data_IF_363919175193
#
_entry.id   IF_363919175193
#
_cell.length_a   1.000
_cell.length_b   1.000
_cell.length_c   1.000
_cell.angle_alpha   90.00
_cell.angle_beta   90.00
_cell.angle_gamma   90.00
#
_symmetry.space_group_name_H-M   'P 1'
#
loop_
_entity.id
_entity.type
_entity.pdbx_description
1 polymer ?
#
# COMPACT_ATOMS: atom_id res chain seq x y z
N UNK A 1 47.17 -0.30 -32.65
CA UNK A 1 46.02 0.49 -32.56
C UNK A 1 45.55 2.10 -33.02
N UNK A 2 44.76 2.14 -33.95
CA UNK A 2 44.74 3.43 -34.87
C UNK A 2 44.55 4.34 -34.20
N UNK A 3 44.49 5.65 -34.48
CA UNK A 3 44.25 6.95 -34.05
C UNK A 3 42.84 7.36 -33.99
N UNK A 4 42.13 6.80 -35.07
CA UNK A 4 40.87 6.84 -34.76
C UNK A 4 40.27 5.97 -34.28
N UNK A 5 40.36 5.09 -33.71
CA UNK A 5 40.16 3.93 -32.09
C UNK A 5 40.27 4.67 -31.27
N UNK A 6 41.14 5.59 -31.12
CA UNK A 6 41.45 5.95 -29.62
C UNK A 6 40.68 7.23 -29.04
N UNK A 7 40.31 8.00 -30.63
CA UNK A 7 38.99 9.03 -30.36
C UNK A 7 37.66 8.88 -30.08
N UNK A 8 37.52 7.78 -30.63
CA UNK A 8 36.23 7.09 -30.37
C UNK A 8 36.00 6.61 -29.33
N UNK A 9 36.92 6.00 -28.64
CA UNK A 9 36.69 5.86 -26.85
C UNK A 9 36.77 6.34 -25.83
N UNK A 10 37.56 7.72 -26.58
CA UNK A 10 37.15 8.88 -25.27
C UNK A 10 36.01 9.97 -25.37
N UNK A 11 35.66 9.55 -26.76
CA UNK A 11 33.79 10.60 -26.80
C UNK A 11 32.98 9.79 -26.19
N UNK A 12 32.90 7.98 -25.99
CA UNK A 12 32.44 7.51 -25.84
C UNK A 12 32.51 7.47 -24.11
N UNK A 13 33.86 7.34 -23.53
CA UNK A 13 33.56 7.63 -22.15
C UNK A 13 33.81 9.13 -21.60
N UNK A 14 34.02 10.30 -22.09
CA UNK A 14 33.06 11.66 -21.89
C UNK A 14 32.05 11.21 -21.77
N UNK A 15 30.96 10.97 -22.57
CA UNK A 15 29.75 10.57 -22.46
C UNK A 15 28.84 9.85 -21.21
N UNK A 16 29.63 9.02 -20.31
CA UNK A 16 29.54 8.74 -19.24
C UNK A 16 29.90 9.15 -18.02
N UNK A 17 30.64 10.59 -18.27
CA UNK A 17 31.08 11.48 -17.46
C UNK A 17 30.35 12.59 -17.09
N UNK A 18 28.70 12.76 -17.94
CA UNK A 18 27.83 14.21 -18.11
C UNK A 18 26.83 13.96 -17.83
N UNK A 19 26.58 12.85 -17.31
CA UNK A 19 25.33 12.52 -16.87
C UNK A 19 25.30 12.21 -15.45
N UNK A 20 25.83 12.98 -14.61
CA UNK A 20 25.54 12.50 -13.26
C UNK A 20 24.41 13.86 -13.13
N UNK A 21 23.17 13.48 -12.76
CA UNK A 21 21.81 14.01 -12.65
C UNK A 21 22.08 14.28 -11.15
N UNK A 22 22.57 15.91 -10.45
CA UNK A 22 22.60 16.35 -8.97
C UNK A 22 21.90 15.30 -8.25
N UNK A 23 22.46 14.08 -7.49
CA UNK A 23 21.76 13.45 -6.59
C UNK A 23 21.09 14.51 -5.58
N UNK A 24 19.65 14.00 -5.64
CA UNK A 24 19.35 14.25 -4.16
C UNK A 24 19.64 12.89 -2.57
N UNK A 25 20.70 13.28 -2.67
CA UNK A 25 21.28 11.93 -1.50
C UNK A 25 21.14 11.80 -0.57
N UNK A 26 21.20 13.48 -0.44
CA UNK A 26 21.01 14.09 1.29
C UNK A 26 20.35 13.63 2.19
N UNK A 27 18.85 13.11 1.38
CA UNK A 27 17.72 12.60 2.53
C UNK A 27 18.16 11.16 2.48
N UNK A 28 18.40 10.85 1.30
CA UNK A 28 18.22 9.01 0.89
C UNK A 28 19.01 8.39 1.83
N UNK A 29 20.86 8.67 1.82
CA UNK A 29 21.76 7.94 2.31
C UNK A 29 22.29 8.04 3.36
N UNK A 30 21.85 9.50 3.79
CA UNK A 30 22.37 10.19 5.36
C UNK A 30 21.13 9.77 6.47
N UNK A 31 19.85 9.76 6.27
CA UNK A 31 19.04 10.33 7.13
C UNK A 31 18.29 8.77 7.51
N UNK A 32 17.83 8.00 6.29
CA UNK A 32 17.07 6.74 6.61
C UNK A 32 18.05 6.07 7.00
N UNK A 33 18.91 5.29 6.46
CA UNK A 33 19.60 4.35 7.12
C UNK A 33 20.36 4.43 8.47
N UNK A 34 20.47 6.00 9.12
CA UNK A 34 20.22 6.43 10.32
C UNK A 34 19.44 6.65 11.05
N UNK A 35 18.39 6.49 10.88
CA UNK A 35 16.52 6.55 11.96
C UNK A 35 16.44 4.95 12.23
N UNK A 36 16.46 4.62 10.92
CA UNK A 36 16.17 3.22 10.93
C UNK A 36 16.99 1.90 12.13
N UNK A 37 18.10 2.36 11.53
CA UNK A 37 19.13 1.36 12.68
C UNK A 37 18.99 1.33 14.16
N UNK A 38 18.70 2.43 14.34
CA UNK A 38 18.06 2.72 15.86
C UNK A 38 17.22 1.90 16.65
N UNK A 39 16.36 1.44 15.87
CA UNK A 39 14.77 0.62 16.49
C UNK A 39 14.89 -0.24 17.47
N UNK A 40 15.70 -1.45 16.66
CA UNK A 40 15.39 -2.42 17.25
C UNK A 40 16.90 -3.17 17.70
N UNK A 41 17.87 -2.78 17.61
CA UNK A 41 19.16 -3.23 18.24
C UNK A 41 19.12 -2.57 19.42
N UNK A 42 18.37 -1.70 20.18
CA UNK A 42 17.75 -0.88 21.09
C UNK A 42 18.28 -1.52 22.63
N UNK A 43 17.25 -2.98 22.83
CA UNK A 43 17.70 -3.17 24.03
C UNK A 43 18.99 -4.00 24.82
N UNK A 44 19.60 -4.52 23.59
CA UNK A 44 20.83 -4.83 23.84
C UNK A 44 21.70 -3.88 23.94
N UNK A 45 22.17 -3.11 22.90
CA UNK A 45 22.90 -1.56 22.76
C UNK A 45 22.08 -0.60 24.21
N UNK A 46 21.32 -0.67 24.90
CA UNK A 46 20.70 0.03 25.82
C UNK A 46 21.16 -1.00 27.38
N UNK A 47 21.37 -1.99 27.43
CA UNK A 47 22.14 -2.69 28.57
C UNK A 47 23.33 -2.41 28.34
N UNK A 48 24.07 -2.22 27.07
CA UNK A 48 25.73 -2.01 27.29
C UNK A 48 25.81 -0.23 27.07
N UNK A 49 25.41 0.42 27.07
CA UNK A 49 25.46 1.70 26.51
C UNK A 49 24.85 2.73 28.17
N UNK A 50 23.79 2.25 28.77
CA UNK A 50 23.54 2.66 30.19
C UNK A 50 24.61 2.29 31.29
N UNK A 51 25.70 1.25 30.84
CA UNK A 51 26.95 1.07 31.61
C UNK A 51 28.01 2.20 31.10
N UNK A 52 27.81 2.60 29.82
CA UNK A 52 29.16 3.55 29.25
C UNK A 52 28.25 4.62 28.88
N UNK A 53 28.41 5.45 28.76
CA UNK A 53 27.70 7.26 28.96
C UNK A 53 28.28 7.95 27.72
N UNK A 54 27.89 7.27 26.19
CA UNK A 54 27.93 8.32 25.17
C UNK A 54 27.42 9.85 25.36
N UNK A 55 28.48 10.63 24.84
CA UNK A 55 28.42 12.30 25.42
C UNK A 55 27.91 12.50 23.83
N UNK A 56 27.47 12.28 23.25
CA UNK A 56 26.59 12.61 21.50
C UNK A 56 25.40 13.01 21.72
N UNK A 57 24.76 14.39 22.09
CA UNK A 57 23.63 15.06 21.91
C UNK A 57 22.47 14.59 21.01
N UNK A 58 23.22 14.48 19.25
CA UNK A 58 22.37 13.76 18.21
C UNK A 58 21.91 12.67 18.37
N UNK A 59 22.39 11.80 18.74
CA UNK A 59 22.49 10.32 19.21
C UNK A 59 21.62 9.93 20.33
N UNK A 60 20.92 11.07 21.28
CA UNK A 60 19.61 10.67 22.19
C UNK A 60 18.97 11.65 21.38
N UNK A 61 18.65 12.17 20.70
CA UNK A 61 17.65 13.20 19.31
C UNK A 61 17.16 12.05 18.23
N UNK A 62 17.93 11.31 18.50
CA UNK A 62 17.47 10.55 17.15
C UNK A 62 16.40 9.31 18.03
N UNK A 63 17.49 8.65 18.67
CA UNK A 63 16.84 7.76 19.71
C UNK A 63 15.48 7.81 20.26
N UNK A 64 15.11 9.34 20.69
CA UNK A 64 13.89 9.85 21.40
C UNK A 64 12.85 10.09 19.95
N UNK A 65 13.51 9.92 18.84
CA UNK A 65 12.61 10.17 17.47
C UNK A 65 12.02 8.82 17.11
N UNK A 66 13.12 8.09 17.23
CA UNK A 66 12.58 6.69 16.70
C UNK A 66 11.38 6.13 17.98
N UNK A 67 11.78 5.65 18.85
CA UNK A 67 10.84 5.30 19.83
C UNK A 67 9.54 6.14 20.25
N UNK A 68 9.48 7.51 19.72
CA UNK A 68 8.49 8.25 19.78
C UNK A 68 7.52 8.00 18.57
N UNK A 69 8.17 7.25 17.44
CA UNK A 69 7.52 6.79 16.46
C UNK A 69 6.77 5.82 15.97
N UNK A 70 7.92 4.69 16.78
CA UNK A 70 6.78 3.53 17.22
C UNK A 70 5.65 3.16 18.12
N UNK A 71 5.93 4.15 19.56
CA UNK A 71 4.68 4.48 19.94
C UNK A 71 3.25 5.12 19.67
N UNK A 72 3.71 5.61 18.92
CA UNK A 72 2.76 6.54 17.53
C UNK A 72 2.01 5.80 16.96
N UNK A 73 3.00 4.97 16.03
CA UNK A 73 2.06 4.28 15.25
C UNK A 73 1.26 2.78 16.05
N UNK A 74 1.81 2.83 17.26
CA UNK A 74 0.89 1.99 17.84
C UNK A 74 -0.21 2.63 18.63
N UNK A 75 0.04 3.79 18.38
CA UNK A 75 -1.32 4.43 19.84
C UNK A 75 -2.32 4.35 18.39
N UNK A 76 -1.82 4.81 17.20
CA UNK A 76 -2.11 5.46 15.98
C UNK A 76 -3.59 4.00 15.38
N UNK A 77 -2.77 3.02 15.08
CA UNK A 77 -3.48 1.78 15.05
C UNK A 77 -4.42 1.19 15.99
N UNK A 78 -4.44 1.80 17.45
CA UNK A 78 -4.93 0.88 18.49
C UNK A 78 -6.65 1.73 18.55
N UNK A 79 -6.25 3.00 18.33
CA UNK A 79 -7.32 4.35 18.08
C UNK A 79 -8.46 3.51 17.14
N UNK A 80 -7.41 3.22 15.59
CA UNK A 80 -8.04 3.18 14.62
C UNK A 80 -9.22 1.81 15.11
N UNK A 81 -8.79 0.45 15.27
CA UNK A 81 -9.29 -0.58 15.90
C UNK A 81 -10.60 -0.07 16.78
N UNK A 82 -9.76 0.77 18.36
CA UNK A 82 -11.16 1.06 18.37
C UNK A 82 -12.31 1.42 17.94
N UNK A 83 -11.99 2.16 17.36
CA UNK A 83 -12.77 2.84 16.81
C UNK A 83 -14.28 2.36 15.50
N UNK A 84 -13.14 0.96 15.27
CA UNK A 84 -14.49 0.25 14.50
C UNK A 84 -15.09 -1.11 15.54
N UNK A 85 -14.01 -1.42 16.52
CA UNK A 85 -14.61 -2.41 17.71
C UNK A 85 -16.47 -1.80 17.60
N UNK A 86 -15.94 -0.27 18.45
CA UNK A 86 -17.15 0.24 18.89
C UNK A 86 -18.40 0.63 17.50
N UNK A 87 -17.76 0.55 16.90
CA UNK A 87 -18.77 0.88 15.72
C UNK A 87 -18.24 0.14 14.43
N UNK A 88 -18.73 -1.61 14.03
CA UNK A 88 -18.71 -1.92 13.05
C UNK A 88 -18.88 -1.40 11.42
N UNK A 89 -18.15 -1.64 10.57
CA UNK A 89 -18.07 -0.88 9.44
C UNK A 89 -19.18 -1.77 8.93
N UNK A 90 -20.03 -1.10 8.10
CA UNK A 90 -20.76 -2.34 6.56
C UNK A 90 -20.15 -2.13 5.45
N UNK A 91 -19.18 -1.77 5.39
CA UNK A 91 -17.80 -1.73 4.12
C UNK A 91 -17.14 -2.89 4.02
N UNK A 92 -17.47 -3.99 3.16
CA UNK A 92 -16.64 -4.99 2.93
C UNK A 92 -14.65 -4.48 3.10
N UNK A 93 -14.47 -3.54 2.14
CA UNK A 93 -13.46 -3.29 2.04
C UNK A 93 -12.35 -3.26 3.42
N UNK A 94 -13.32 -2.54 4.80
CA UNK A 94 -12.67 -2.94 5.45
C UNK A 94 -12.69 -4.05 6.58
N UNK A 95 -13.20 -4.77 6.63
CA UNK A 95 -13.17 -6.15 6.93
C UNK A 95 -11.93 -7.17 6.27
N UNK A 96 -12.13 -6.93 4.21
CA UNK A 96 -11.22 -7.56 3.86
C UNK A 96 -9.58 -7.41 4.07
N UNK A 97 -9.27 -4.96 4.59
CA UNK A 97 -8.16 -5.12 4.92
C UNK A 97 -7.76 -5.49 6.59
N UNK A 98 -8.55 -5.51 7.30
CA UNK A 98 -8.52 -5.89 8.81
C UNK A 98 -8.17 -7.24 8.35
N UNK A 99 -8.78 -8.78 7.47
CA UNK A 99 -8.30 -9.63 7.89
C UNK A 99 -6.72 -9.90 7.00
N UNK A 100 -6.26 -8.56 5.90
CA UNK A 100 -4.86 -9.19 5.19
C UNK A 100 -4.35 -8.38 6.24
N UNK A 101 -4.60 -6.77 6.61
CA UNK A 101 -3.28 -6.20 8.09
C UNK A 101 -3.43 -7.51 8.98
N UNK A 102 -4.06 -8.44 9.73
CA UNK A 102 -3.73 -9.27 10.52
C UNK A 102 -2.91 -10.09 10.18
N UNK A 103 -3.23 -10.84 8.82
CA UNK A 103 -1.69 -11.93 8.41
C UNK A 103 -0.69 -11.18 8.02
N UNK A 104 -0.37 -10.34 7.46
CA UNK A 104 0.46 -9.01 8.04
C UNK A 104 1.07 -8.99 9.18
N UNK A 105 0.84 -8.57 9.86
CA UNK A 105 1.24 -8.53 11.31
C UNK A 105 1.99 -10.35 11.55
N UNK A 106 1.28 -11.32 11.77
CA UNK A 106 1.03 -12.61 12.01
C UNK A 106 2.10 -13.24 11.88
N UNK A 107 2.52 -12.75 10.34
CA UNK A 107 3.41 -13.19 9.72
C UNK A 107 4.98 -12.84 10.30
N UNK A 108 4.67 -11.16 9.96
CA UNK A 108 5.90 -10.62 10.40
C UNK A 108 6.27 -11.03 12.15
N UNK A 109 5.48 -11.05 12.61
CA UNK A 109 6.06 -11.44 14.26
C UNK A 109 6.45 -13.13 14.21
N UNK A 110 5.95 -13.55 13.44
CA UNK A 110 6.31 -14.75 13.31
C UNK A 110 7.78 -15.39 12.72
N UNK A 111 7.74 -14.73 11.13
CA UNK A 111 9.54 -14.71 10.75
C UNK A 111 10.42 -13.89 11.60
N UNK A 112 10.00 -12.98 11.92
CA UNK A 112 11.21 -11.97 12.83
C UNK A 112 10.83 -12.55 14.32
N UNK A 113 10.89 -13.62 14.82
CA UNK A 113 10.25 -14.44 16.34
C UNK A 113 11.46 -13.80 17.15
N UNK A 114 12.68 -13.77 16.50
CA UNK A 114 13.97 -14.18 17.76
C UNK A 114 14.47 -12.32 16.95
N UNK A 115 14.04 -11.62 16.27
CA UNK A 115 14.69 -10.33 16.28
C UNK A 115 13.85 -9.32 16.86
N UNK A 116 12.42 -9.57 17.26
CA UNK A 116 11.21 -8.55 17.96
C UNK A 116 11.42 -8.56 19.20
N UNK A 117 12.10 -7.24 20.00
CA UNK A 117 11.64 -7.12 21.35
C UNK A 117 10.50 -7.83 21.73
N UNK A 118 10.63 -9.01 22.91
CA UNK A 118 9.23 -9.37 23.59
C UNK A 118 8.11 -8.48 23.93
N UNK A 119 8.51 -7.14 24.65
CA UNK A 119 7.60 -6.35 24.67
C UNK A 119 6.71 -5.22 23.06
N UNK A 120 7.51 -5.15 22.51
CA UNK A 120 6.78 -5.00 21.06
C UNK A 120 6.09 -6.07 20.50
N UNK A 121 6.86 -7.74 20.45
CA UNK A 121 6.30 -9.08 20.23
C UNK A 121 4.57 -8.93 20.83
N UNK A 122 4.91 -8.59 22.32
CA UNK A 122 3.29 -8.39 22.79
C UNK A 122 2.33 -7.66 22.75
N UNK A 123 3.25 -6.34 22.44
CA UNK A 123 2.35 -5.04 21.96
C UNK A 123 1.27 -5.74 20.69
N UNK A 124 2.21 -6.17 19.26
CA UNK A 124 1.89 -6.24 18.55
C UNK A 124 0.69 -7.47 18.55
N UNK A 125 1.06 -8.65 19.22
CA UNK A 125 -0.19 -9.80 19.59
C UNK A 125 -1.25 -9.32 19.88
N UNK A 126 -1.02 -8.08 20.71
CA UNK A 126 -2.23 -7.35 21.38
C UNK A 126 -2.91 -6.50 20.30
N UNK A 127 -2.51 -6.38 19.66
CA UNK A 127 -2.78 -5.84 17.93
C UNK A 127 -3.53 -7.28 17.65
N UNK A 128 -2.85 -8.36 16.98
CA UNK A 128 -3.48 -8.85 16.19
C UNK A 128 -4.99 -9.52 16.79
N UNK A 129 -4.70 -9.66 18.31
CA UNK A 129 -5.82 -10.33 18.85
C UNK A 129 -7.32 -9.42 18.71
N UNK A 130 -6.95 -7.94 18.76
CA UNK A 130 -7.77 -6.83 18.52
C UNK A 130 -8.49 -7.23 17.04
N UNK A 131 -8.03 -7.40 16.17
CA UNK A 131 -8.04 -7.58 15.07
C UNK A 131 -8.87 -8.91 14.34
N UNK A 132 -9.03 -10.28 15.75
CA UNK A 132 -9.46 -11.17 15.84
C UNK A 132 -10.97 -10.43 16.56
N UNK A 133 -11.10 -10.14 17.66
CA UNK A 133 -12.23 -9.42 18.31
C UNK A 133 -13.11 -9.15 17.38
N UNK A 134 -12.19 -7.61 16.53
CA UNK A 134 -13.23 -7.14 15.57
C UNK A 134 -13.62 -7.96 14.67
N UNK A 135 -12.96 -8.85 13.87
CA UNK A 135 -13.47 -9.51 12.86
C UNK A 135 -14.70 -10.87 13.57
N UNK A 136 -14.26 -11.40 14.47
CA UNK A 136 -15.06 -12.40 15.40
C UNK A 136 -16.80 -11.43 15.47
N UNK A 137 -16.73 -10.50 16.07
CA UNK A 137 -18.16 -9.73 16.07
C UNK A 137 -18.92 -9.21 14.73
N UNK A 138 -17.80 -8.97 13.61
CA UNK A 138 -18.70 -8.50 12.74
C UNK A 138 -20.20 -9.23 12.03
N UNK A 139 -20.84 -8.98 11.88
CA UNK A 139 -21.70 -9.68 11.18
C UNK A 139 -21.68 -9.35 9.79
N UNK A 140 -21.08 -10.23 9.41
CA UNK A 140 -21.33 -9.89 7.67
C UNK A 140 -22.38 -9.73 6.91
N UNK A 141 -23.56 -10.26 7.12
CA UNK A 141 -24.88 -10.40 6.60
C UNK A 141 -25.31 -9.14 6.78
N UNK A 142 -24.89 -8.03 7.40
CA UNK A 142 -25.24 -6.24 7.52
C UNK A 142 -24.01 -5.71 6.35
N UNK A 143 -23.25 -6.63 5.65
CA UNK A 143 -22.44 -5.45 4.39
C UNK A 143 -23.05 -5.46 3.31
N UNK A 144 -23.09 -3.74 2.78
CA UNK A 144 -23.47 -3.07 1.69
C UNK A 144 -22.22 -3.30 0.88
N UNK A 145 -23.14 -3.89 -0.13
CA UNK A 145 -22.34 -4.52 -1.50
C UNK A 145 -22.99 -3.29 -2.65
N UNK A 146 -21.68 -2.83 -3.35
CA UNK A 146 -22.26 -2.07 -4.48
C UNK A 146 -22.82 -2.46 -5.78
N UNK A 147 -22.55 -3.70 -5.71
CA UNK A 147 -22.87 -4.58 -6.93
C UNK A 147 -23.52 -6.33 -6.64
N UNK A 148 -24.13 -6.84 -7.13
CA UNK A 148 -23.84 -8.36 -7.17
C UNK A 148 -22.35 -9.18 -7.49
N UNK A 149 -22.18 -8.57 -8.60
CA UNK A 149 -20.61 -9.04 -8.87
C UNK A 149 -19.77 -8.88 -7.32
N UNK A 150 -19.97 -7.38 -7.16
CA UNK A 150 -18.97 -6.86 -6.02
C UNK A 150 -19.12 -7.68 -4.94
N UNK A 151 -20.15 -8.43 -4.27
CA UNK A 151 -20.91 -9.18 -3.17
C UNK A 151 -20.34 -10.53 -3.90
N UNK A 152 -20.46 -11.46 -4.80
CA UNK A 152 -19.51 -12.16 -5.18
C UNK A 152 -18.02 -12.36 -5.05
N UNK A 153 -17.19 -11.17 -5.24
CA UNK A 153 -15.90 -11.45 -4.89
C UNK A 153 -15.20 -11.14 -3.57
N UNK A 154 -16.71 -10.25 -2.81
CA UNK A 154 -16.43 -10.31 -1.55
C UNK A 154 -16.26 -11.43 -0.60
N UNK A 155 -17.19 -12.16 -0.91
CA UNK A 155 -17.23 -13.59 -0.59
C UNK A 155 -16.40 -14.47 -1.03
N UNK A 156 -15.85 -14.69 -2.24
CA UNK A 156 -14.78 -15.16 -2.54
C UNK A 156 -13.64 -15.04 -1.58
N UNK A 157 -13.41 -13.36 -1.48
CA UNK A 157 -12.30 -13.10 -0.91
C UNK A 157 -11.96 -13.26 0.67
N UNK A 158 -13.26 -13.14 0.97
CA UNK A 158 -13.76 -13.39 2.73
C UNK A 158 -13.13 -15.15 2.98
N UNK A 159 -13.76 -16.01 2.17
CA UNK A 159 -13.23 -17.36 2.35
C UNK A 159 -11.81 -17.82 1.78
N UNK A 160 -11.25 -16.86 1.26
CA UNK A 160 -9.84 -17.53 1.23
C UNK A 160 -8.78 -15.84 1.91
N UNK A 161 -9.39 -15.82 2.45
CA UNK A 161 -8.65 -14.43 3.28
C UNK A 161 -6.86 -14.48 3.59
N UNK A 162 -6.61 -16.21 4.60
CA UNK A 162 -5.68 -16.77 4.69
C UNK A 162 -4.45 -17.04 3.50
N UNK A 163 -5.22 -17.16 2.35
CA UNK A 163 -4.24 -16.95 1.07
C UNK A 163 -3.83 -15.73 0.79
N UNK A 164 -5.37 -15.09 0.60
CA UNK A 164 -4.73 -13.81 0.42
C UNK A 164 -4.12 -12.81 1.17
N UNK A 165 -3.83 -13.18 2.58
CA UNK A 165 -2.86 -12.24 3.58
C UNK A 165 -1.38 -12.89 3.62
N UNK A 166 -0.98 -13.97 3.12
CA UNK A 166 -0.24 -14.52 2.74
C UNK A 166 0.71 -13.59 1.80
N UNK A 167 -0.14 -13.03 0.48
CA UNK A 167 0.69 -12.54 -0.56
C UNK A 167 1.44 -11.24 -0.17
N UNK A 168 2.37 -11.91 0.00
CA UNK A 168 4.05 -10.85 0.70
C UNK A 168 5.14 -10.74 0.26
N UNK A 169 5.73 -9.77 -1.00
CA UNK A 169 7.17 -9.77 -1.03
C UNK A 169 7.69 -9.40 0.09
N UNK A 170 8.91 -9.64 0.49
CA UNK A 170 9.66 -9.17 1.07
C UNK A 170 10.55 -7.64 0.80
N UNK A 171 10.45 -6.52 1.78
CA UNK A 171 10.87 -5.23 1.26
C UNK A 171 12.56 -4.98 1.04
N UNK A 172 12.37 -4.45 -0.47
CA UNK A 172 13.25 -4.33 -1.04
C UNK A 172 13.77 -2.51 -1.22
N UNK A 173 14.58 -1.98 -0.93
CA UNK A 173 14.86 -0.54 -0.97
C UNK A 173 15.79 -0.66 -2.29
N UNK A 174 15.49 0.35 -3.07
CA UNK A 174 16.71 1.02 -4.17
C UNK A 174 16.04 0.63 -5.48
N UNK A 175 14.62 -0.24 -5.98
CA UNK A 175 14.46 -1.15 -6.80
C UNK A 175 13.42 0.27 -7.75
N UNK A 176 12.68 0.96 -7.09
CA UNK A 176 12.17 1.95 -8.23
C UNK A 176 12.59 3.40 -8.73
N UNK A 177 13.54 3.33 -7.89
CA UNK A 177 14.62 4.65 -8.63
C UNK A 177 14.13 6.23 -8.17
N UNK A 178 14.94 7.28 -8.63
CA UNK A 178 13.97 8.51 -8.33
C UNK A 178 13.63 9.26 -9.14
N UNK A 179 12.10 9.22 -9.09
CA UNK A 179 11.25 9.36 -9.61
C UNK A 179 10.81 11.44 -9.49
N UNK A 180 10.65 11.99 -10.65
CA UNK A 180 10.68 13.68 -10.23
C UNK A 180 9.09 13.13 -10.51
N UNK A 181 8.47 14.32 -9.63
CA UNK A 181 7.07 14.84 -9.64
C UNK A 181 6.64 14.91 -11.49
N UNK A 182 5.35 14.83 -11.71
CA UNK A 182 4.67 15.10 -13.03
C UNK A 182 4.76 16.95 -12.93
N UNK A 183 5.23 17.53 -14.26
CA UNK A 183 5.43 19.03 -14.45
C UNK A 183 3.82 19.43 -14.78
N UNK A 184 2.77 18.94 -14.89
CA UNK A 184 1.27 19.05 -14.94
C UNK A 184 0.98 19.60 -13.62
N UNK A 185 0.21 20.58 -13.66
CA UNK A 185 -0.75 20.77 -12.33
C UNK A 185 -2.18 19.76 -11.72
N UNK A 186 -1.82 20.28 -10.69
CA UNK A 186 -3.33 19.41 -10.21
C UNK A 186 -4.46 18.99 -10.93
N UNK A 187 -5.33 20.33 -11.38
CA UNK A 187 -6.42 20.16 -12.23
C UNK A 187 -6.07 19.16 -13.78
N UNK A 188 -5.01 19.59 -14.21
CA UNK A 188 -4.44 18.78 -15.67
C UNK A 188 -4.87 17.69 -15.14
N UNK A 189 -4.07 16.90 -13.94
CA UNK A 189 -3.58 15.13 -13.60
C UNK A 189 -5.63 14.78 -13.35
N UNK A 190 -5.96 15.77 -13.21
CA UNK A 190 -7.74 15.22 -12.59
C UNK A 190 -8.57 15.25 -13.76
N UNK A 191 -8.37 16.07 -14.72
CA UNK A 191 -8.75 15.86 -16.23
C UNK A 191 -8.57 14.75 -16.97
N UNK A 192 -7.59 14.74 -16.71
CA UNK A 192 -6.54 13.10 -17.36
C UNK A 192 -6.73 12.37 -16.92
N UNK A 193 -7.16 11.80 -15.80
CA UNK A 193 -7.63 10.51 -14.99
C UNK A 193 -8.98 10.32 -15.02
N UNK A 194 -9.73 11.19 -15.41
CA UNK A 194 -11.57 11.02 -15.74
C UNK A 194 -11.80 10.13 -16.55
N UNK A 195 -11.13 10.47 -17.76
CA UNK A 195 -11.90 9.49 -18.90
C UNK A 195 -10.83 8.15 -18.98
N UNK A 196 -10.60 7.67 -17.80
CA UNK A 196 -9.49 6.73 -18.25
C UNK A 196 -9.98 5.08 -17.84
N UNK A 197 -9.15 4.11 -18.41
CA UNK A 197 -9.75 3.19 -18.12
C UNK A 197 -8.60 1.80 -17.51
N UNK A 198 -9.26 0.78 -16.30
CA UNK A 198 -10.15 0.74 -16.40
C UNK A 198 -11.15 1.48 -15.50
N UNK A 199 -12.40 1.50 -15.73
CA UNK A 199 -13.58 2.27 -14.81
C UNK A 199 -13.67 1.32 -13.54
N UNK A 200 -14.00 1.80 -12.62
CA UNK A 200 -14.37 0.22 -11.48
C UNK A 200 -14.79 -0.44 -11.53
N UNK A 201 -16.20 0.17 -12.34
CA UNK A 201 -17.17 -1.19 -12.73
C UNK A 201 -16.10 -2.60 -13.42
N UNK A 202 -15.05 -2.31 -14.30
CA UNK A 202 -14.28 -2.84 -15.37
C UNK A 202 -13.39 -3.86 -14.22
N UNK A 203 -12.68 -2.58 -13.54
CA UNK A 203 -11.71 -3.47 -12.79
C UNK A 203 -12.46 -4.57 -11.76
N UNK A 204 -13.50 -4.61 -10.99
CA UNK A 204 -13.83 -5.21 -10.59
C UNK A 204 -14.70 -6.54 -10.96
N UNK A 205 -14.89 -6.27 -12.12
CA UNK A 205 -15.18 -7.75 -13.02
C UNK A 205 -14.05 -8.44 -13.36
N UNK A 206 -12.95 -8.01 -13.36
CA UNK A 206 -11.67 -8.50 -13.71
C UNK A 206 -11.24 -8.91 -12.90
N UNK A 207 -11.49 -8.35 -11.35
CA UNK A 207 -10.93 -9.35 -10.05
C UNK A 207 -11.92 -9.97 -9.67
N UNK A 208 -13.08 -10.49 -10.03
CA UNK A 208 -13.97 -11.34 -9.99
C UNK A 208 -13.50 -12.37 -10.52
N UNK A 209 -12.96 -12.14 -12.50
CA UNK A 209 -12.89 -13.20 -12.84
C UNK A 209 -11.77 -13.91 -12.67
N UNK A 210 -10.51 -13.29 -11.98
CA UNK A 210 -9.97 -14.24 -11.68
C UNK A 210 -9.57 -14.99 -10.21
N UNK A 211 -10.89 -14.31 -9.63
CA UNK A 211 -11.30 -14.59 -8.39
C UNK A 211 -12.03 -16.56 -8.32
N UNK A 212 -13.02 -16.25 -9.18
CA UNK A 212 -13.80 -17.45 -9.82
C UNK A 212 -12.96 -18.55 -10.25
N UNK A 213 -12.07 -17.81 -11.55
CA UNK A 213 -11.17 -19.12 -12.12
C UNK A 213 -9.97 -19.31 -11.24
N UNK A 214 -9.54 -18.80 -10.41
CA UNK A 214 -8.62 -19.46 -8.75
C UNK A 214 -9.35 -20.67 -8.28
N UNK A 215 -10.74 -19.97 -7.79
CA UNK A 215 -11.55 -21.25 -6.96
C UNK A 215 -12.07 -22.43 -7.87
N UNK A 216 -12.25 -21.85 -9.17
CA UNK A 216 -12.73 -23.21 -9.98
C UNK A 216 -11.50 -24.22 -10.48
N UNK A 217 -10.24 -23.36 -10.85
CA UNK A 217 -9.43 -24.59 -10.72
C UNK A 217 -9.02 -25.69 -9.27
N UNK A 218 -9.18 -24.92 -8.14
CA UNK A 218 -9.27 -25.68 -6.89
C UNK A 218 -10.15 -26.85 -6.32
N UNK A 219 -11.33 -26.41 -6.65
CA UNK A 219 -12.02 -27.46 -6.56
C UNK A 219 -12.64 -28.46 -7.62
N UNK A 220 -12.35 -28.15 -8.72
CA UNK A 220 -12.85 -29.29 -9.48
C UNK A 220 -12.00 -30.26 -9.84
N UNK A 221 -10.83 -30.24 -9.59
CA UNK A 221 -9.39 -31.14 -9.77
C UNK A 221 -9.76 -31.14 -11.45
N UNK A 222 -10.28 -30.29 -11.62
CA UNK A 222 -9.80 -30.30 -13.76
C UNK A 222 -8.15 -29.38 -13.88
N UNK A 223 -8.03 -29.96 -14.90
CA UNK A 223 -6.55 -29.85 -15.41
C UNK A 223 -6.71 -28.09 -16.12
N UNK A 224 -7.65 -27.25 -15.75
CA UNK A 224 -7.96 -25.83 -16.05
C UNK A 224 -6.86 -25.54 -15.96
N UNK A 225 -5.98 -24.34 -16.74
CA UNK A 225 -5.29 -23.14 -16.44
C UNK A 225 -6.48 -21.94 -15.59
N UNK A 226 -5.78 -21.27 -14.97
CA UNK A 226 -6.62 -19.55 -14.33
C UNK A 226 -6.89 -19.26 -16.02
N UNK A 227 -7.98 -19.03 -16.61
CA UNK A 227 -8.20 -18.16 -17.55
C UNK A 227 -9.07 -16.93 -17.52
N UNK A 228 -8.40 -15.82 -18.09
CA UNK A 228 -9.09 -14.71 -18.03
C UNK A 228 -9.71 -14.30 -19.30
N UNK A 229 -10.47 -13.60 -19.40
CA UNK A 229 -11.04 -12.67 -20.75
C UNK A 229 -10.04 -11.60 -21.23
N UNK A 230 -10.15 -11.55 -22.71
CA UNK A 230 -9.26 -10.78 -23.60
C UNK A 230 -9.53 -9.30 -22.82
N UNK A 231 -11.09 -8.77 -22.43
CA UNK A 231 -10.73 -7.81 -21.88
C UNK A 231 -10.34 -7.17 -20.40
N UNK A 232 -10.34 -8.52 -19.45
CA UNK A 232 -9.39 -8.00 -18.26
C UNK A 232 -8.14 -8.33 -18.47
N UNK A 233 -7.65 -9.30 -19.14
CA UNK A 233 -6.34 -9.05 -19.74
C UNK A 233 -6.22 -7.54 -20.35
N UNK A 234 -6.14 -7.23 -21.37
CA UNK A 234 -6.53 -5.38 -21.84
C UNK A 234 -6.50 -4.72 -20.54
N UNK A 235 -7.17 -5.04 -20.04
CA UNK A 235 -7.26 -3.74 -18.81
C UNK A 235 -6.56 -3.41 -18.07
N UNK A 236 -5.36 -5.26 -17.61
CA UNK A 236 -4.09 -5.77 -16.40
C UNK A 236 -2.79 -4.97 -17.60
N UNK A 237 -2.84 -5.16 -18.71
CA UNK A 237 -1.98 -5.07 -19.40
C UNK A 237 -1.81 -3.35 -19.71
N UNK A 238 -3.23 -3.13 -20.38
CA UNK A 238 -3.14 -1.91 -21.50
C UNK A 238 -3.70 -0.83 -20.97
N UNK A 239 -4.20 -0.81 -19.74
CA UNK A 239 -5.26 0.25 -18.97
C UNK A 239 -4.01 1.27 -18.75
N UNK A 240 -5.12 2.37 -17.82
CA UNK A 240 -4.19 3.62 -17.80
C UNK A 240 -3.20 3.64 -16.68
N UNK A 241 -1.86 4.56 -16.98
CA UNK A 241 -1.08 4.82 -15.89
C UNK A 241 -1.59 5.72 -14.86
N UNK A 242 -2.42 6.19 -14.55
CA UNK A 242 -2.58 7.20 -13.20
C UNK A 242 -3.85 7.15 -12.60
N UNK A 243 -3.69 7.56 -11.40
CA UNK A 243 -4.84 7.75 -10.15
C UNK A 243 -5.50 5.74 -10.29
N UNK A 244 -6.52 5.62 -9.88
CA UNK A 244 -7.32 4.52 -9.22
C UNK A 244 -6.82 3.35 -10.27
N UNK A 245 -6.69 3.32 -11.61
CA UNK A 245 -6.65 2.97 -12.63
C UNK A 245 -4.98 2.02 -12.44
N UNK A 246 -4.20 2.39 -12.37
CA UNK A 246 -2.65 2.00 -11.98
C UNK A 246 -3.57 1.16 -10.51
N UNK A 247 -3.42 1.60 -9.24
CA UNK A 247 -3.79 0.18 -8.06
C UNK A 247 -4.72 -0.56 -8.14
N UNK A 248 -5.56 -0.36 -9.23
CA UNK A 248 -6.67 -1.51 -9.55
C UNK A 248 -5.87 -2.82 -10.47
N UNK A 249 -5.07 -2.21 -11.32
CA UNK A 249 -3.62 -2.73 -12.20
C UNK A 249 -2.82 -3.61 -11.15
N UNK A 250 -2.14 -3.05 -10.23
CA UNK A 250 -1.51 -3.52 -9.57
C UNK A 250 -2.05 -4.65 -8.58
N UNK A 251 -3.42 -4.44 -8.04
CA UNK A 251 -4.50 -5.51 -7.51
C UNK A 251 -4.45 -6.61 -8.01
N UNK A 252 -4.87 -6.56 -9.67
CA UNK A 252 -5.34 -7.23 -10.37
C UNK A 252 -4.13 -8.18 -10.68
N UNK A 253 -2.66 -8.00 -10.81
CA UNK A 253 -1.71 -8.51 -11.75
C UNK A 253 -1.31 -9.02 -10.49
N UNK A 254 -1.60 -8.42 -9.33
CA UNK A 254 -0.92 -9.86 -7.93
C UNK A 254 -1.91 -10.69 -7.74
N UNK A 255 -3.21 -10.31 -8.19
CA UNK A 255 -3.66 -11.68 -7.90
C UNK A 255 -3.73 -12.64 -9.10
N UNK A 256 -3.24 -12.25 -10.39
CA UNK A 256 -3.33 -12.83 -11.68
C UNK A 256 -2.33 -14.04 -11.35
N UNK A 257 -0.78 -12.90 -10.62
CA UNK A 257 0.52 -13.80 -10.02
C UNK A 257 0.16 -14.42 -9.12
N UNK A 258 -0.60 -14.42 -8.14
CA UNK A 258 -0.78 -15.47 -7.20
C UNK A 258 -1.53 -16.88 -7.47
N UNK A 259 -2.70 -16.70 -8.58
CA UNK A 259 -3.14 -17.71 -9.15
C UNK A 259 -2.86 -18.39 -10.63
N UNK A 260 -1.44 -17.86 -10.96
CA UNK A 260 -1.05 -17.94 -11.73
C UNK A 260 -1.73 -18.04 -13.39
N UNK A 261 -2.34 -17.27 -13.37
CA UNK A 261 -3.84 -16.71 -14.57
C UNK A 261 -3.17 -16.27 -15.75
N UNK A 262 -1.91 -15.97 -15.92
CA UNK A 262 -1.18 -15.23 -17.54
C UNK A 262 0.39 -16.00 -17.31
N UNK A 263 0.27 -16.97 -18.03
CA UNK A 263 1.31 -18.01 -18.66
C UNK A 263 1.65 -17.13 -19.16
N UNK A 264 3.35 -17.07 -19.58
CA UNK A 264 4.03 -16.47 -20.51
C UNK A 264 3.84 -14.83 -20.33
N UNK A 265 3.90 -14.47 -19.30
CA UNK A 265 3.58 -12.91 -19.18
C UNK A 265 4.31 -12.83 -17.95
N UNK A 266 5.56 -11.72 -17.84
CA UNK A 266 6.28 -11.74 -16.88
C UNK A 266 5.49 -10.31 -16.12
N UNK A 267 4.41 -11.11 -15.20
CA UNK A 267 3.53 -9.94 -13.80
C UNK A 267 4.67 -9.69 -13.08
N UNK A 268 5.61 -10.04 -13.02
CA UNK A 268 6.54 -9.16 -11.44
C UNK A 268 7.11 -8.08 -12.09
N UNK A 269 7.60 -7.98 -13.54
CA UNK A 269 8.15 -7.09 -14.27
C UNK A 269 7.42 -5.84 -14.61
N UNK A 270 6.16 -6.08 -15.00
CA UNK A 270 4.37 -5.76 -15.16
C UNK A 270 4.08 -4.61 -14.08
N UNK A 271 4.15 -5.16 -12.76
CA UNK A 271 3.66 -4.78 -11.30
C UNK A 271 4.94 -3.47 -10.98
N UNK A 272 5.98 -4.31 -11.69
CA UNK A 272 7.30 -3.26 -10.61
C UNK A 272 7.10 -2.21 -11.85
N UNK A 273 7.08 -2.02 -13.39
CA UNK A 273 6.64 -0.95 -14.20
C UNK A 273 5.63 -0.05 -13.46
N UNK A 274 4.16 -0.67 -13.12
CA UNK A 274 2.76 -0.43 -12.54
C UNK A 274 3.61 0.85 -10.93
N UNK A 275 4.31 0.27 -10.20
CA UNK A 275 4.80 0.41 -9.33
C UNK A 275 6.40 1.89 -9.19
N UNK A 276 7.08 1.80 -10.18
CA UNK A 276 7.57 3.21 -10.68
C UNK A 276 6.71 4.30 -11.07
N UNK A 277 5.63 4.19 -12.25
CA UNK A 277 4.49 5.31 -12.76
C UNK A 277 3.71 5.38 -11.28
N UNK A 278 3.05 4.56 -10.41
CA UNK A 278 2.85 5.20 -8.69
C UNK A 278 3.38 5.78 -8.08
N UNK A 279 4.88 5.43 -7.94
CA UNK A 279 5.72 6.28 -7.33
C UNK A 279 5.69 7.79 -7.35
N UNK A 280 5.99 7.40 -8.69
CA UNK A 280 5.95 9.36 -9.78
C UNK A 280 4.61 9.94 -9.11
N UNK A 281 3.37 9.31 -9.52
CA UNK A 281 2.28 10.16 -9.05
C UNK A 281 2.22 9.91 -7.69
N UNK A 282 2.30 8.92 -6.37
CA UNK A 282 2.37 9.79 -4.75
C UNK A 282 3.70 10.72 -5.00
N UNK A 283 4.70 10.75 -5.09
CA UNK A 283 5.50 12.09 -5.33
C UNK A 283 4.95 13.50 -5.95
N UNK A 284 4.28 13.48 -7.01
CA UNK A 284 3.09 14.17 -7.23
C UNK A 284 1.77 14.83 -6.35
N UNK A 285 1.62 13.43 -5.33
CA UNK A 285 0.25 13.98 -4.39
C UNK A 285 1.43 14.82 -3.74
N UNK A 286 2.08 14.80 -2.89
CA UNK A 286 2.82 14.84 -2.16
C UNK A 286 3.11 16.51 -2.28
N UNK A 287 3.74 16.59 -3.66
CA UNK A 287 4.16 17.91 -3.98
C UNK A 287 3.08 18.80 -4.22
N UNK A 288 2.02 18.41 -4.60
CA UNK A 288 0.39 19.32 -4.32
C UNK A 288 0.06 19.34 -2.95
N UNK A 289 0.48 19.23 -1.87
CA UNK A 289 0.16 19.29 -0.49
C UNK A 289 -1.18 18.24 -0.20
N UNK A 290 -1.06 17.31 -0.90
CA UNK A 290 -2.45 16.31 -0.79
C UNK A 290 -3.62 16.74 -1.05
N UNK A 291 -3.88 16.90 -1.88
CA UNK A 291 -5.27 17.83 -2.04
C UNK A 291 -6.47 17.15 -1.57
N UNK A 292 -7.61 17.64 -1.17
CA UNK A 292 -8.83 17.15 -0.72
C UNK A 292 -9.23 16.07 -1.72
N UNK A 293 -9.73 15.23 -1.35
CA UNK A 293 -9.77 13.74 -2.25
C UNK A 293 -8.65 12.96 -2.98
N UNK A 294 -7.69 13.05 -1.86
CA UNK A 294 -6.64 12.09 -2.06
C UNK A 294 -6.14 11.42 -1.26
N UNK A 295 -6.03 11.47 -0.29
CA UNK A 295 -5.73 10.89 1.10
C UNK A 295 -5.80 8.93 0.31
N UNK A 296 -7.05 8.74 0.45
CA UNK A 296 -7.42 7.36 0.06
C UNK A 296 -6.31 7.00 -1.39
N UNK A 297 -6.18 8.01 -2.32
CA UNK A 297 -5.69 7.39 -3.33
C UNK A 297 -3.91 6.89 -2.96
N UNK A 298 -3.34 8.09 -2.32
CA UNK A 298 -2.13 8.07 -1.49
C UNK A 298 -2.11 6.72 -0.61
N UNK A 299 -3.34 6.31 0.15
CA UNK A 299 -2.86 5.59 1.06
C UNK A 299 -2.71 4.05 0.35
N UNK A 300 -4.26 4.07 -0.91
CA UNK A 300 -3.67 2.66 -1.58
C UNK A 300 -2.28 2.79 -2.44
N UNK A 301 -1.70 3.67 -2.76
CA UNK A 301 -0.65 3.48 -3.62
C UNK A 301 0.35 2.95 -2.32
N UNK A 302 0.57 3.50 -1.30
CA UNK A 302 1.90 2.78 -0.51
C UNK A 302 1.24 1.59 -0.38
N UNK A 303 -0.07 1.13 0.07
CA UNK A 303 -0.34 0.03 0.85
C UNK A 303 -0.21 -1.00 -0.73
N UNK A 304 -0.57 -0.84 -1.95
CA UNK A 304 -0.54 -1.91 -3.16
C UNK A 304 1.24 -2.26 -3.18
N UNK A 305 2.02 -0.68 -3.60
CA UNK A 305 3.18 -1.28 -3.96
C UNK A 305 4.24 -1.67 -3.33
N UNK A 306 4.14 -1.07 -1.61
CA UNK A 306 4.82 -1.69 -0.47
C UNK A 306 4.46 -3.32 0.11
N UNK A 307 3.21 -3.66 -0.61
CA UNK A 307 3.38 -5.20 -0.57
C UNK A 307 3.59 -5.99 -1.57
N UNK A 308 4.24 -5.30 -2.18
CA UNK A 308 4.71 -6.40 -3.27
C UNK A 308 6.22 -6.20 -3.26
N UNK A 309 6.87 -5.53 -2.26
CA UNK A 309 8.52 -5.37 -1.82
C UNK A 309 8.61 -3.92 -2.12
N UNK A 310 8.00 -3.15 -2.39
CA UNK A 310 8.79 -1.85 -3.23
C UNK A 310 8.85 -0.91 -1.93
N UNK A 311 9.81 -0.82 -1.43
CA UNK A 311 10.39 -0.08 -0.24
C UNK A 311 10.30 1.51 -0.16
N UNK A 312 10.15 2.08 -1.34
CA UNK A 312 10.23 3.20 -1.63
C UNK A 312 8.99 3.93 -1.27
N UNK A 313 7.97 3.75 -0.93
CA UNK A 313 6.57 3.76 -0.24
C UNK A 313 6.79 4.32 1.01
N UNK A 314 7.92 3.59 1.51
CA UNK A 314 7.94 3.46 3.26
C UNK A 314 8.88 4.90 3.42
N UNK A 315 8.24 5.86 3.65
CA UNK A 315 9.30 7.50 4.03
C UNK A 315 8.08 7.63 4.99
N UNK A 316 9.43 7.98 6.36
CA UNK A 316 8.92 9.05 7.59
C UNK A 316 8.09 10.44 7.33
N UNK A 317 8.48 10.79 6.52
CA UNK A 317 8.07 12.52 6.15
C UNK A 317 6.52 11.55 5.45
N UNK A 318 6.15 10.84 4.88
CA UNK A 318 4.70 10.61 4.53
C UNK A 318 3.82 9.73 5.36
N UNK A 319 4.63 8.80 6.07
CA UNK A 319 4.12 8.15 7.86
C UNK A 319 3.69 9.47 9.01
N UNK A 320 4.30 10.10 9.28
CA UNK A 320 4.19 11.45 9.79
C UNK A 320 3.14 12.17 9.03
N UNK A 321 2.68 12.21 8.10
CA UNK A 321 1.91 12.91 7.23
C UNK A 321 0.38 12.09 7.76
N UNK A 322 0.59 10.67 7.51
CA UNK A 322 -0.67 9.83 7.45
C UNK A 322 -1.07 9.69 9.01
N UNK A 323 -0.01 9.74 10.00
CA UNK A 323 -0.36 9.67 11.24
C UNK A 323 -1.19 10.70 11.62
N UNK A 324 -0.85 12.34 10.98
CA UNK A 324 -1.46 13.34 11.31
C UNK A 324 -2.82 13.37 10.65
N UNK A 325 -2.99 12.70 9.34
CA UNK A 325 -4.61 12.68 9.25
C UNK A 325 -5.31 11.82 9.75
N UNK A 326 -5.17 11.22 11.04
CA UNK A 326 -6.38 10.17 11.93
C UNK A 326 -7.01 11.32 12.24
N UNK A 327 -8.34 11.31 12.24
CA UNK A 327 -9.40 11.77 12.73
C UNK A 327 -9.22 11.70 14.67
N UNK A 328 -9.99 12.77 15.50
CA UNK A 328 -9.62 13.10 17.03
C UNK A 328 -10.56 11.43 17.54
N UNK A 329 -11.84 11.03 16.97
CA UNK A 329 -12.36 9.66 16.94
C UNK A 329 -11.29 8.31 16.69
N UNK A 330 -10.59 8.54 15.82
CA UNK A 330 -9.59 7.31 15.38
C UNK A 330 -9.49 6.90 14.06
N UNK A 331 -10.33 7.35 13.60
CA UNK A 331 -10.97 6.71 12.13
C UNK A 331 -9.94 7.71 11.12
N UNK A 332 -10.29 7.64 10.07
CA UNK A 332 -9.32 8.25 8.63
C UNK A 332 -10.88 9.18 8.15
N UNK A 333 -10.73 10.41 7.50
CA UNK A 333 -11.41 10.79 6.73
C UNK A 333 -10.93 11.45 5.15
N UNK A 334 -11.88 11.63 4.00
CA UNK A 334 -11.40 12.21 3.32
C UNK A 334 -12.59 12.48 2.27
N UNK A 335 -12.31 13.77 1.58
CA UNK A 335 -13.29 14.23 1.09
C UNK A 335 -13.41 13.79 -0.75
N UNK A 336 -14.32 12.79 -0.76
CA UNK A 336 -14.86 12.31 -1.99
C UNK A 336 -15.15 12.89 -3.00
N UNK A 337 -15.75 14.24 -3.09
CA UNK A 337 -15.94 14.72 -4.16
C UNK A 337 -15.11 15.21 -5.22
N UNK A 338 -13.24 14.69 -5.16
CA UNK A 338 -12.37 15.24 -5.73
C UNK A 338 -12.50 13.71 -6.20
N UNK A 339 -12.20 12.96 -5.04
CA UNK A 339 -11.44 11.35 -5.16
C UNK A 339 -12.69 10.64 -6.29
N UNK A 340 -14.03 10.93 -6.30
CA UNK A 340 -14.71 10.18 -7.06
C UNK A 340 -14.27 10.57 -8.96
N UNK A 341 -14.11 11.92 -8.84
CA UNK A 341 -13.40 12.07 -10.40
C UNK A 341 -12.02 11.69 -10.47
N UNK A 342 -11.69 11.03 -9.61
CA UNK A 342 -9.84 10.04 -9.84
C UNK A 342 -10.49 8.70 -9.88
N UNK A 343 -11.39 8.10 -9.52
CA UNK A 343 -11.83 6.66 -9.05
C UNK A 343 -12.55 6.12 -9.99
N UNK A 344 -12.91 6.94 -11.13
CA UNK A 344 -13.43 6.57 -12.40
C UNK A 344 -15.14 6.28 -12.04
N UNK A 345 -15.92 6.78 -10.71
CA UNK A 345 -17.09 6.57 -10.58
C UNK A 345 -17.74 7.98 -11.57
N UNK A 346 -17.20 9.04 -11.99
CA UNK A 346 -17.98 9.96 -12.79
C UNK A 346 -18.10 9.00 -14.89
N UNK A 347 -18.41 8.63 -14.77
CA UNK A 347 -18.71 7.59 -16.07
C UNK A 347 -18.51 9.34 -17.77
N UNK A 348 -18.89 9.32 -18.39
CA UNK A 348 -18.69 10.25 -19.33
C UNK A 348 -19.27 11.26 -19.03
N UNK A 349 -19.65 12.77 -19.52
CA UNK A 349 -20.43 13.64 -18.84
C UNK A 349 -22.10 13.26 -19.31
N UNK A 350 -22.73 12.59 -19.68
CA UNK A 350 -24.20 11.94 -19.84
C UNK A 350 -24.31 11.72 -17.94
N UNK A 351 -25.19 12.84 -17.95
CA UNK A 351 -26.13 11.99 -16.47
C UNK A 351 -26.13 10.59 -16.50
N UNK A 352 -25.41 10.06 -15.31
CA UNK A 352 -25.69 8.65 -15.13
C UNK A 352 -27.28 8.16 -15.00
N UNK A 353 -27.96 7.01 -15.59
CA UNK A 353 -28.82 6.21 -15.56
C UNK A 353 -29.35 6.35 -14.10
N UNK A 354 -30.57 6.71 -13.80
CA UNK A 354 -31.30 6.61 -12.94
C UNK A 354 -31.22 5.79 -11.61
N UNK A 355 -30.65 4.03 -12.23
CA UNK A 355 -30.31 3.14 -11.56
C UNK A 355 -29.10 3.42 -10.60
N UNK A 356 -28.14 3.86 -11.92
CA UNK A 356 -26.45 3.70 -11.62
C UNK A 356 -26.25 4.95 -10.24
N UNK A 357 -27.09 6.23 -10.21
CA UNK A 357 -27.37 7.39 -8.87
C UNK A 357 -28.20 6.80 -7.84
N UNK A 358 -28.94 6.39 -7.60
CA UNK A 358 -28.88 5.09 -6.75
C UNK A 358 -28.27 4.51 -5.98
N UNK A 359 -27.68 3.42 -6.95
CA UNK A 359 -26.77 3.14 -6.69
C UNK A 359 -24.84 3.46 -5.70
N UNK A 360 -24.90 4.53 -6.04
CA UNK A 360 -23.87 5.60 -6.05
C UNK A 360 -24.14 6.06 -5.03
N UNK A 361 -25.40 6.55 -4.50
CA UNK A 361 -26.02 7.15 -3.05
C UNK A 361 -26.16 5.88 -2.28
N UNK A 362 -26.44 5.16 -2.38
CA UNK A 362 -26.27 4.37 -1.00
C UNK A 362 -24.84 3.85 -0.92
N UNK A 363 -23.85 3.61 -2.01
CA UNK A 363 -22.25 3.59 -2.08
C UNK A 363 -21.73 5.09 -0.94
N UNK A 364 -21.97 5.48 -1.62
CA UNK A 364 -21.70 7.03 -0.09
C UNK A 364 -22.48 7.67 0.72
N UNK A 365 -23.70 6.75 0.92
CA UNK A 365 -24.74 6.80 2.64
C UNK A 365 -23.67 6.02 3.40
N UNK A 366 -23.33 4.59 2.95
CA UNK A 366 -22.79 3.61 3.67
C UNK A 366 -21.36 4.17 3.83
N UNK A 367 -20.45 4.90 3.05
CA UNK A 367 -19.45 4.95 3.16
C UNK A 367 -18.70 6.10 4.20
N UNK A 368 -19.54 7.32 4.04
CA UNK A 368 -19.96 8.16 5.61
C UNK A 368 -20.33 7.38 6.19
N UNK A 369 -19.71 6.89 7.96
CA UNK A 369 -19.98 6.24 8.67
C UNK A 369 -21.00 7.66 9.50
N UNK A 370 -21.97 6.48 10.25
CA UNK A 370 -23.22 7.91 10.89
C UNK A 370 -22.39 8.16 12.02
N UNK A 371 -22.09 9.73 11.35
CA UNK A 371 -20.86 10.66 12.07
C UNK A 371 -20.22 11.76 11.60
N UNK A 372 -20.18 11.90 10.10
CA UNK A 372 -19.91 13.17 9.65
C UNK A 372 -18.57 13.40 8.90
N UNK A 373 -18.00 12.45 9.06
CA UNK A 373 -16.25 12.94 9.05
C UNK A 373 -15.72 11.18 8.54
N UNK A 374 -15.77 9.92 9.23
CA UNK A 374 -14.63 9.17 8.99
C UNK A 374 -15.59 8.49 7.56
N UNK A 375 -14.07 7.71 6.60
CA UNK A 375 -14.70 7.12 5.50
C UNK A 375 -14.06 5.47 6.10
N UNK A 376 -14.90 4.65 5.63
CA UNK A 376 -14.67 3.20 5.89
C UNK A 376 -13.42 2.85 5.07
N UNK A 377 -13.44 3.00 3.36
CA UNK A 377 -12.45 2.84 2.57
C UNK A 377 -11.02 3.66 3.10
N UNK A 378 -10.87 4.68 3.23
CA UNK A 378 -9.88 5.28 3.36
C UNK A 378 -9.36 5.11 5.05
N UNK A 379 -10.03 4.73 5.82
CA UNK A 379 -9.70 3.84 7.16
C UNK A 379 -9.28 2.40 6.92
N UNK A 380 -9.97 1.59 6.06
CA UNK A 380 -9.45 0.32 5.33
C UNK A 380 -7.82 0.35 4.68
N UNK A 381 -7.60 1.28 3.87
CA UNK A 381 -6.40 1.68 3.01
C UNK A 381 -5.20 2.58 4.19
N UNK A 382 -6.15 3.09 5.32
CA UNK A 382 -5.31 2.99 6.03
C UNK A 382 -4.24 2.40 7.08
N UNK A 383 -5.15 1.63 7.83
CA UNK A 383 -4.88 0.56 8.23
C UNK A 383 -3.28 -0.33 7.48
N UNK A 384 -3.75 -0.82 6.37
CA UNK A 384 -3.19 -1.62 5.34
C UNK A 384 -1.49 -0.89 5.18
N UNK A 385 -1.79 0.05 4.99
CA UNK A 385 -0.32 1.21 4.64
C UNK A 385 0.16 1.65 6.28
N UNK A 386 -0.40 1.57 7.47
CA UNK A 386 0.08 1.64 9.02
C UNK A 386 0.96 0.14 8.89
N UNK A 387 0.51 -1.00 8.44
CA UNK A 387 0.96 -2.20 9.02
C UNK A 387 1.73 -2.52 7.94
N UNK A 388 2.08 -1.72 6.66
CA UNK A 388 3.34 -1.89 5.69
C UNK A 388 4.16 -1.01 6.68
N UNK A 389 4.30 -0.19 7.42
CA UNK A 389 5.14 1.02 7.99
C UNK A 389 5.57 -0.06 9.47
N UNK A 390 4.80 -0.77 10.08
CA UNK A 390 5.64 -1.68 11.05
C UNK A 390 5.89 -2.82 10.64
N UNK A 391 5.27 -3.25 9.59
CA UNK A 391 6.68 -4.34 8.75
C UNK A 391 7.88 -3.85 8.10
N UNK A 392 7.95 -2.89 7.75
CA UNK A 392 9.11 -2.22 7.17
C UNK A 392 10.02 -1.51 8.42
N UNK A 393 9.64 -1.30 9.86
CA UNK A 393 10.03 -1.51 10.72
C UNK A 393 10.89 -2.40 11.39
N UNK A 394 10.37 -3.48 11.07
CA UNK A 394 11.06 -4.67 11.74
C UNK A 394 11.54 -5.19 10.50
N UNK A 395 11.65 -5.52 9.55
CA UNK A 395 12.51 -5.78 8.50
C UNK A 395 13.12 -5.74 7.99
N UNK A 396 13.61 -4.23 8.04
CA UNK A 396 14.76 -3.26 7.63
C UNK A 396 15.89 -3.70 8.86
N UNK A 397 15.78 -3.88 9.90
CA UNK A 397 16.27 -4.52 11.10
C UNK A 397 17.11 -5.66 10.84
N UNK A 398 16.52 -6.47 9.94
CA UNK A 398 17.00 -7.84 9.63
C UNK A 398 18.15 -7.99 8.83
N UNK A 399 17.62 -6.95 7.77
CA UNK A 399 18.57 -6.78 6.52
C UNK A 399 20.01 -6.37 6.72
N UNK A 400 19.81 -5.17 8.12
CA UNK A 400 21.24 -4.87 8.59
C UNK A 400 21.98 -5.99 9.62
N UNK A 401 21.23 -6.67 10.20
CA UNK A 401 21.64 -8.14 11.32
C UNK A 401 22.92 -8.75 10.67
N UNK A 402 22.41 -9.35 9.15
CA UNK A 402 23.37 -9.95 8.46
C UNK A 402 24.32 -9.26 7.89
N UNK A 403 24.18 -8.04 7.58
CA UNK A 403 25.74 -7.23 6.96
C UNK A 403 26.19 -6.82 8.21
N UNK A 404 26.50 -7.48 9.27
CA UNK A 404 27.27 -7.04 10.05
C UNK A 404 27.52 -8.25 10.61
N UNK A 405 27.61 -9.07 10.49
CA UNK A 405 28.23 -10.57 10.75
C UNK A 405 28.84 -11.30 9.91
N UNK A 406 29.19 -10.81 8.59
CA UNK A 406 29.89 -10.89 7.79
C UNK A 406 31.09 -9.74 7.62
#
# INVERSE_FOLDING_TARGET
>A
MNVKQFVFLTACIAAVAAIYPYFDTQDFIYNIPKVYRISITLDKLLEYYEKKQSKDPEWFIALGVARAQDFLLSITLDKLLEYYEKKPSKDPEWFIALGVARGQLEYTINELDKSVPPKLKENLQNITRKMDRIRNNTDTSKFTYRSKDYEYVVKAIIENMDVLSSLMEPLTLGTVGTQKPYRFSFEQYVQEARTKMPTRKAADACTMQLLISAMETQTTQSEGACELTPECQAQLMKGSGLAFQQTSRVRAAALARLFDCMEGFDLSAHIYKLCIQIYKETKSLEAWGHPPGTKTLFLQQILYCSSQGYGEFIKPRWMNKILAWQEPKGCYSDDRKSFLKLTGFVGPASSPPPKDREEEYRVKKVATSVGGSCNSLTSAMALGSLVMYVRALLETDQAFQYDVLM
#
